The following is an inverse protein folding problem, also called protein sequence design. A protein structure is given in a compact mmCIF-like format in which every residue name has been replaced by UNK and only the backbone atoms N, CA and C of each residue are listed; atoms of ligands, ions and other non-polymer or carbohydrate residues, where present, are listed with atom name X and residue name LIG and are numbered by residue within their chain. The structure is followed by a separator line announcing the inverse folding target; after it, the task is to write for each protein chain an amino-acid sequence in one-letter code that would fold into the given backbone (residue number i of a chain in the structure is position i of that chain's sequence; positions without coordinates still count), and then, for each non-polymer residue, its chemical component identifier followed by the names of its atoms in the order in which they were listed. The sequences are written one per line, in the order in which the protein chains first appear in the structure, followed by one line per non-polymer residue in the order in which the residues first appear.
data_IF_001320919994
#
_entry.id   IF_001320919994
#
_cell.length_a   1.000
_cell.length_b   1.000
_cell.length_c   1.000
_cell.angle_alpha   90.00
_cell.angle_beta   90.00
_cell.angle_gamma   90.00
#
_symmetry.space_group_name_H-M   'P 1'
#
loop_
_entity.id
_entity.type
_entity.pdbx_description
1 polymer ?
#
# COMPACT_ATOMS: atom_id res chain seq x y z
N UNK A 1 47.28 47.92 13.75
CA UNK A 1 46.75 46.98 14.54
C UNK A 1 45.86 47.51 15.25
N UNK A 2 44.54 47.73 13.90
CA UNK A 2 43.25 47.76 14.12
C UNK A 2 42.09 47.38 13.36
N UNK A 3 42.58 45.57 13.38
CA UNK A 3 41.54 44.91 12.21
C UNK A 3 40.53 44.09 12.72
N UNK A 4 41.03 43.34 13.49
CA UNK A 4 40.61 42.32 14.16
C UNK A 4 39.42 42.77 15.30
N UNK A 5 39.10 43.58 15.83
CA UNK A 5 38.34 44.15 16.84
C UNK A 5 36.87 44.05 16.30
N UNK A 6 36.97 44.84 14.82
CA UNK A 6 36.24 45.72 13.85
C UNK A 6 35.09 43.60 13.50
N UNK A 7 35.91 42.65 13.51
CA UNK A 7 35.40 41.76 12.96
C UNK A 7 34.63 40.84 13.45
N UNK A 8 35.24 40.72 14.57
CA UNK A 8 34.71 40.23 15.73
C UNK A 8 33.16 40.44 16.11
N UNK A 9 33.11 42.08 16.01
CA UNK A 9 32.28 42.43 16.45
C UNK A 9 31.15 42.22 15.39
N UNK A 10 31.32 42.16 14.34
CA UNK A 10 30.42 41.97 12.77
C UNK A 10 29.94 40.80 13.40
N UNK A 11 30.49 39.98 13.27
CA UNK A 11 30.22 38.25 13.74
C UNK A 11 28.72 38.35 14.95
N UNK A 12 29.34 39.36 15.81
CA UNK A 12 28.32 39.08 17.01
C UNK A 12 27.25 39.52 16.87
N UNK A 13 27.02 40.74 16.22
CA UNK A 13 25.68 41.75 15.61
C UNK A 13 25.07 40.44 14.57
N UNK A 14 25.48 39.45 13.35
CA UNK A 14 24.84 38.72 12.45
C UNK A 14 24.51 37.93 13.10
N UNK A 15 25.19 36.91 14.43
CA UNK A 15 24.55 35.73 15.28
C UNK A 15 23.21 36.54 15.66
N UNK A 16 23.47 37.88 16.61
CA UNK A 16 22.26 38.19 17.29
C UNK A 16 20.85 38.13 16.22
N UNK A 17 21.31 38.89 14.85
CA UNK A 17 19.82 38.99 14.28
C UNK A 17 19.92 37.86 13.91
N UNK A 18 20.08 36.42 13.62
CA UNK A 18 20.02 35.13 12.89
C UNK A 18 18.97 34.47 14.32
N UNK A 19 18.85 34.89 15.55
CA UNK A 19 18.32 34.86 16.79
C UNK A 19 16.92 35.22 17.11
N UNK A 20 16.94 35.92 16.42
CA UNK A 20 15.50 37.11 16.20
C UNK A 20 14.51 36.52 15.83
N UNK A 21 13.49 35.72 16.44
CA UNK A 21 12.63 34.92 15.88
C UNK A 21 11.76 35.80 14.46
N UNK A 22 11.83 35.29 13.64
CA UNK A 22 11.23 35.80 12.37
C UNK A 22 10.14 35.11 12.59
N UNK A 23 9.04 36.42 12.14
CA UNK A 23 7.70 35.88 12.33
C UNK A 23 7.11 34.51 11.54
N UNK A 24 6.40 33.83 12.14
CA UNK A 24 6.16 32.83 11.22
C UNK A 24 5.70 33.63 10.20
N UNK A 25 6.05 32.92 8.82
CA UNK A 25 4.88 32.76 7.50
C UNK A 25 3.60 32.07 8.18
N UNK A 26 2.56 32.94 7.98
CA UNK A 26 1.20 32.53 8.20
C UNK A 26 0.92 31.83 6.98
N UNK A 27 1.47 30.52 6.73
CA UNK A 27 0.46 29.94 5.32
C UNK A 27 -0.77 30.34 4.93
N UNK A 28 -0.29 31.12 3.97
CA UNK A 28 -2.03 31.71 3.49
C UNK A 28 -2.53 30.31 3.17
N UNK A 29 -3.72 29.83 3.87
CA UNK A 29 -5.23 29.20 3.76
C UNK A 29 -5.08 28.72 2.29
N UNK A 30 -4.64 27.74 1.49
CA UNK A 30 -4.98 27.91 0.25
C UNK A 30 -6.21 27.38 -0.15
N UNK A 31 -7.38 28.28 -0.87
CA UNK A 31 -8.40 28.05 -1.40
C UNK A 31 -8.60 26.82 -1.86
N UNK A 32 -9.43 25.44 -1.62
CA UNK A 32 -9.48 24.76 -1.85
C UNK A 32 -10.65 24.76 -3.59
N UNK A 33 -9.89 24.88 -4.27
CA UNK A 33 -10.38 24.13 -5.94
C UNK A 33 -9.63 24.21 -6.91
N UNK A 34 -9.13 23.64 -7.27
CA UNK A 34 -8.22 23.29 -8.84
C UNK A 34 -6.99 23.15 -8.77
N UNK A 35 -6.26 22.89 -8.41
CA UNK A 35 -4.87 21.89 -8.92
C UNK A 35 -4.53 20.67 -8.57
N UNK A 36 -4.31 20.08 -9.50
CA UNK A 36 -3.84 18.60 -10.14
C UNK A 36 -2.60 18.60 -9.72
N UNK A 37 -1.68 18.67 -8.18
CA UNK A 37 -0.66 18.42 -8.11
C UNK A 37 -0.10 16.64 -7.92
N UNK A 38 0.33 16.67 -9.20
CA UNK A 38 1.01 14.94 -8.94
C UNK A 38 2.36 15.05 -7.81
N UNK A 39 1.08 14.40 -6.14
CA UNK A 39 1.25 14.27 -5.36
C UNK A 39 2.53 13.12 -5.40
N UNK A 40 3.74 12.59 -5.28
CA UNK A 40 4.60 11.32 -5.06
C UNK A 40 3.95 10.48 -4.39
N UNK A 41 3.00 9.44 -5.15
CA UNK A 41 2.38 8.60 -4.50
C UNK A 41 2.91 7.80 -3.23
N UNK A 42 2.70 8.23 -2.16
CA UNK A 42 2.70 7.85 -0.92
C UNK A 42 2.34 6.01 -0.96
N UNK A 43 3.10 5.21 -0.15
CA UNK A 43 2.49 3.91 -0.30
C UNK A 43 0.77 3.67 0.63
N UNK A 44 0.61 4.57 1.16
CA UNK A 44 -0.45 4.69 1.81
C UNK A 44 -2.38 4.97 0.46
N UNK A 45 -1.60 5.27 -0.99
CA UNK A 45 -2.55 5.49 -1.57
C UNK A 45 -2.20 4.12 -2.86
N UNK A 46 -1.74 3.13 -2.38
CA UNK A 46 -1.57 1.90 -2.90
C UNK A 46 -3.47 1.95 -3.31
N UNK A 47 -3.96 2.21 -4.96
CA UNK A 47 -5.13 1.86 -4.91
C UNK A 47 -5.86 0.64 -4.88
N UNK A 48 -6.68 0.61 -3.47
CA UNK A 48 -7.19 -0.32 -3.22
C UNK A 48 -8.76 -0.72 -4.35
N UNK A 49 -8.63 -1.65 -4.36
CA UNK A 49 -10.42 -1.93 -5.52
C UNK A 49 -11.26 -2.02 -4.32
N UNK A 50 -12.41 -1.17 -4.48
CA UNK A 50 -13.57 -1.08 -3.53
C UNK A 50 -14.31 -1.52 -3.99
N UNK A 51 -14.56 -2.22 -5.52
CA UNK A 51 -15.19 -3.07 -5.81
C UNK A 51 -15.15 -4.33 -5.54
N UNK A 52 -13.51 -4.78 -5.33
CA UNK A 52 -13.55 -6.32 -4.79
C UNK A 52 -14.38 -7.24 -4.03
N UNK A 53 -14.24 -8.29 -3.80
CA UNK A 53 -14.76 -9.15 -2.68
C UNK A 53 -14.27 -9.29 -1.67
N UNK A 54 -12.35 -8.92 -1.80
CA UNK A 54 -11.35 -9.02 -0.94
C UNK A 54 -11.57 -8.01 -0.03
N UNK A 55 -11.85 -8.08 1.35
CA UNK A 55 -11.67 -7.17 2.29
C UNK A 55 -10.41 -6.32 1.95
N UNK A 56 -10.07 -5.00 2.60
CA UNK A 56 -9.00 -4.10 2.68
C UNK A 56 -7.98 -4.79 3.02
N UNK A 57 -8.22 -5.27 4.88
CA UNK A 57 -6.79 -6.19 5.09
C UNK A 57 -6.05 -7.43 4.02
N UNK A 58 -6.82 -7.77 3.48
CA UNK A 58 -6.67 -8.83 2.55
C UNK A 58 -5.77 -8.40 1.17
N UNK A 59 -6.10 -7.37 0.44
CA UNK A 59 -5.87 -6.50 -0.11
C UNK A 59 -4.52 -5.98 -0.12
N UNK A 60 -4.06 -5.40 0.99
CA UNK A 60 -3.03 -5.22 1.87
C UNK A 60 -2.31 -5.99 2.18
N UNK A 61 -2.34 -7.73 2.26
CA UNK A 61 -1.51 -8.15 2.38
C UNK A 61 0.04 -8.23 1.83
N UNK A 62 1.00 -8.15 1.93
CA UNK A 62 2.19 -8.70 1.11
C UNK A 62 2.10 -10.01 0.81
N UNK A 63 2.63 -10.34 -0.68
CA UNK A 63 3.12 -11.74 -0.99
C UNK A 63 4.58 -11.42 -0.78
N UNK A 64 4.98 -12.58 -0.30
CA UNK A 64 6.80 -13.02 -0.23
C UNK A 64 6.80 -12.50 -1.92
N UNK A 65 8.28 -11.73 -2.01
CA UNK A 65 8.73 -11.93 -3.50
C UNK A 65 9.24 -12.93 -4.22
N UNK A 66 9.59 -13.86 -3.28
CA UNK A 66 9.95 -15.37 -3.79
C UNK A 66 8.29 -16.25 -4.10
N UNK A 67 7.21 -15.86 -4.11
CA UNK A 67 5.96 -16.14 -4.09
C UNK A 67 5.49 -16.36 -5.36
N UNK A 68 5.26 -17.59 -5.58
CA UNK A 68 5.26 -18.05 -7.35
C UNK A 68 3.44 -18.91 -7.38
N UNK A 69 3.24 -18.02 -8.20
CA UNK A 69 1.59 -18.07 -8.54
C UNK A 69 2.04 -18.72 -9.47
N UNK A 70 2.76 -19.63 -10.60
CA UNK A 70 2.27 -19.78 -11.49
C UNK A 70 2.12 -21.58 -11.26
N UNK A 71 2.07 -22.06 -9.79
CA UNK A 71 1.95 -23.18 -9.32
C UNK A 71 0.48 -23.53 -8.75
N UNK A 72 -0.35 -22.37 -8.88
CA UNK A 72 -1.75 -22.58 -8.48
C UNK A 72 -2.30 -23.58 -9.21
N UNK A 73 -3.31 -24.71 -8.61
CA UNK A 73 -4.41 -25.56 -9.40
C UNK A 73 -5.34 -24.53 -10.34
N UNK A 74 -6.06 -24.69 -11.25
CA UNK A 74 -7.39 -23.65 -11.63
C UNK A 74 -8.25 -24.61 -11.51
N UNK A 75 -9.22 -23.88 -10.67
CA UNK A 75 -10.87 -24.73 -10.65
C UNK A 75 -11.90 -24.16 -11.58
N UNK A 76 -12.17 -24.34 -12.24
CA UNK A 76 -13.19 -24.24 -12.75
C UNK A 76 -14.69 -24.36 -12.55
N UNK A 77 -14.99 -24.96 -11.27
CA UNK A 77 -16.14 -25.06 -10.33
C UNK A 77 -16.61 -27.01 -10.89
N UNK A 78 -16.13 -27.66 -11.88
CA UNK A 78 -16.57 -28.99 -11.58
C UNK A 78 -15.78 -30.27 -10.91
N UNK A 79 -14.68 -29.72 -10.86
CA UNK A 79 -13.92 -30.67 -9.61
C UNK A 79 -14.26 -30.62 -8.44
N UNK A 80 -14.05 -31.69 -7.97
CA UNK A 80 -14.31 -31.48 -6.32
C UNK A 80 -13.95 -31.10 -5.92
N UNK A 81 -14.43 -29.80 -5.05
CA UNK A 81 -13.96 -28.59 -3.85
C UNK A 81 -13.30 -28.88 -3.30
N UNK A 82 -13.45 -29.87 -2.71
CA UNK A 82 -12.72 -30.42 -1.36
C UNK A 82 -11.33 -31.15 -1.45
N UNK A 83 -10.80 -32.06 -2.81
CA UNK A 83 -9.64 -31.88 -3.64
C UNK A 83 -9.22 -30.88 -4.09
N UNK A 84 -9.78 -30.17 -4.27
CA UNK A 84 -9.38 -28.81 -4.99
C UNK A 84 -8.73 -27.72 -3.53
N UNK A 85 -9.30 -27.63 -2.72
CA UNK A 85 -8.89 -26.53 -1.74
C UNK A 85 -7.97 -27.13 -0.75
N UNK A 86 -8.12 -28.56 -0.79
CA UNK A 86 -6.74 -29.00 0.17
C UNK A 86 -5.92 -28.75 -0.76
N UNK A 87 -5.54 -29.59 -1.93
CA UNK A 87 -4.23 -29.12 -3.02
C UNK A 87 -3.89 -27.61 -3.09
N UNK A 88 -5.30 -26.78 -3.10
CA UNK A 88 -4.77 -25.45 -3.26
C UNK A 88 -4.36 -24.79 -2.02
N UNK A 89 -4.57 -25.15 -0.65
CA UNK A 89 -3.73 -24.79 0.40
C UNK A 89 -2.64 -25.32 1.00
N UNK A 90 -2.16 -26.46 0.53
CA UNK A 90 -1.09 -27.42 0.14
C UNK A 90 0.19 -26.67 -0.49
N UNK A 91 -0.37 -25.98 -1.62
CA UNK A 91 0.03 -25.42 -2.82
C UNK A 91 1.02 -23.62 -1.81
N UNK A 92 -0.18 -23.43 -1.29
CA UNK A 92 0.26 -21.92 -0.57
C UNK A 92 0.73 -22.41 0.65
N UNK A 93 0.70 -23.25 1.50
CA UNK A 93 1.66 -23.77 2.39
C UNK A 93 2.94 -23.43 1.92
N UNK A 94 3.60 -24.74 0.98
CA UNK A 94 4.73 -25.36 0.41
C UNK A 94 4.77 -23.94 0.03
N UNK A 95 4.71 -22.88 -0.69
CA UNK A 95 5.16 -21.56 -1.17
C UNK A 95 5.65 -20.47 0.41
N UNK A 96 5.22 -20.91 1.48
CA UNK A 96 5.79 -20.30 2.90
C UNK A 96 4.57 -19.50 2.43
N UNK A 97 3.23 -18.98 2.52
CA UNK A 97 2.08 -18.49 2.54
C UNK A 97 1.35 -18.88 3.88
N UNK A 98 0.55 -18.17 4.37
CA UNK A 98 -0.16 -18.11 5.25
C UNK A 98 -1.61 -18.27 4.67
N UNK A 99 -3.03 -18.61 6.17
CA UNK A 99 -4.38 -18.21 5.80
C UNK A 99 -4.67 -16.98 4.83
N UNK A 100 -4.17 -16.03 5.39
CA UNK A 100 -4.05 -14.40 4.48
C UNK A 100 -3.54 -14.63 2.82
N UNK A 101 -2.68 -15.01 2.90
CA UNK A 101 -2.13 -15.68 1.64
C UNK A 101 -3.50 -16.25 0.87
N UNK A 102 -3.54 -17.10 1.37
CA UNK A 102 -4.68 -18.52 0.93
C UNK A 102 -6.11 -17.25 0.06
N UNK A 103 -6.63 -16.29 1.15
CA UNK A 103 -7.46 -15.71 0.59
C UNK A 103 -7.31 -14.48 -0.27
N UNK A 104 -5.84 -13.92 -0.38
CA UNK A 104 -5.40 -13.45 -1.66
C UNK A 104 -5.35 -13.84 -2.55
N UNK A 105 -4.85 -14.74 -2.78
CA UNK A 105 -4.39 -15.85 -3.52
C UNK A 105 -5.53 -16.47 -4.85
N UNK A 106 -6.56 -16.55 -4.09
CA UNK A 106 -7.84 -17.46 -4.18
C UNK A 106 -8.24 -16.91 -5.41
N UNK A 107 -8.70 -15.76 -6.07
CA UNK A 107 -8.92 -15.30 -7.55
C UNK A 107 -8.00 -15.63 -8.56
N UNK A 108 -6.69 -16.30 -7.91
CA UNK A 108 -5.32 -16.69 -9.38
C UNK A 108 -5.71 -18.09 -9.14
N UNK A 109 -6.26 -19.12 -8.69
CA UNK A 109 -6.67 -19.89 -8.66
C UNK A 109 -8.14 -20.47 -8.88
N UNK A 110 -8.72 -19.46 -9.45
CA UNK A 110 -10.20 -19.63 -10.22
C UNK A 110 -10.33 -19.31 -11.45
N UNK A 111 -11.19 -19.86 -12.24
CA UNK A 111 -10.98 -20.03 -13.76
C UNK A 111 -12.57 -20.14 -14.09
N UNK A 112 -13.03 -19.05 -15.38
CA UNK A 112 -14.38 -19.75 -15.76
C UNK A 112 -15.27 -19.22 -14.84
N UNK A 113 -16.75 -19.99 -14.94
CA UNK A 113 -17.72 -19.68 -14.29
C UNK A 113 -17.44 -19.51 -12.51
N UNK A 114 -16.19 -20.39 -11.61
CA UNK A 114 -15.86 -20.02 -10.34
C UNK A 114 -15.13 -18.50 -10.49
N UNK A 115 -14.17 -18.04 -11.70
CA UNK A 115 -13.98 -16.77 -11.86
C UNK A 115 -15.34 -15.95 -11.24
N UNK A 116 -16.05 -16.11 -12.24
CA UNK A 116 -17.27 -15.47 -12.37
C UNK A 116 -18.41 -15.10 -11.30
N UNK A 117 -18.33 -16.36 -10.46
CA UNK A 117 -19.09 -16.10 -8.89
C UNK A 117 -18.51 -15.48 -7.89
N UNK A 118 -17.04 -15.31 -8.29
CA UNK A 118 -15.90 -14.56 -7.25
C UNK A 118 -16.36 -13.04 -7.24
N UNK A 119 -16.10 -12.74 -8.34
CA UNK A 119 -16.57 -10.66 -8.66
C UNK A 119 -18.11 -10.98 -8.69
N UNK A 120 -19.09 -11.73 -8.77
CA UNK A 120 -20.41 -11.77 -8.33
C UNK A 120 -20.83 -11.15 -6.62
N UNK A 121 -19.58 -11.42 -5.89
CA UNK A 121 -19.70 -11.36 -4.57
C UNK A 121 -20.00 -9.56 -4.36
N UNK A 122 -20.87 -9.55 -2.79
CA UNK A 122 -20.61 -8.25 -2.58
C UNK A 122 -19.42 -7.50 -2.34
N UNK A 123 -18.55 -6.32 -2.15
CA UNK A 123 -17.39 -6.05 -2.25
C UNK A 123 -16.90 -6.02 -0.49
N UNK A 124 -15.95 -6.88 -0.11
CA UNK A 124 -15.29 -6.83 1.08
C UNK A 124 -15.90 -7.64 2.07
N UNK A 125 -16.78 -8.86 1.22
CA UNK A 125 -17.24 -9.89 1.89
C UNK A 125 -16.73 -10.68 2.31
N UNK A 126 -15.10 -11.00 1.84
CA UNK A 126 -14.23 -12.15 1.99
C UNK A 126 -13.52 -11.38 2.58
N UNK A 127 -12.84 -11.90 4.49
CA UNK A 127 -12.06 -11.71 5.04
C UNK A 127 -11.11 -12.83 5.72
N UNK A 128 -10.25 -12.40 6.64
CA UNK A 128 -9.00 -13.02 6.84
C UNK A 128 -9.82 -14.12 7.97
#
# INVERSE_FOLDING_TARGET
MASLHAEVTRWRQEAADRLRPQATPVIPEVPQDDVLTFYPETPENASFDSDSPLHLDLQKVRLDPKFKTSKLCKYLGEEDPGEFSHSYALAIEASGGVRDTMAKCFPLALDGVALHWFWSLKPGSIKS
#
